data_IF_468572350716
#
_entry.id   IF_468572350716
#
_cell.length_a   1.000
_cell.length_b   1.000
_cell.length_c   1.000
_cell.angle_alpha   90.00
_cell.angle_beta   90.00
_cell.angle_gamma   90.00
#
_symmetry.space_group_name_H-M   'P 1'
#
loop_
_entity.id
_entity.type
_entity.pdbx_description
1 polymer ?
#
# COMPACT_ATOMS: atom_id res chain seq x y z
N UNK A 1 -21.49 63.08 -21.55
CA UNK A 1 -21.40 62.55 -23.25
C UNK A 1 -20.67 61.08 -23.47
N UNK A 2 -21.51 59.80 -23.28
CA UNK A 2 -21.30 58.55 -23.77
C UNK A 2 -20.27 57.55 -23.65
N UNK A 3 -20.20 56.83 -22.44
CA UNK A 3 -19.21 55.77 -22.88
C UNK A 3 -19.46 54.75 -23.86
N UNK A 4 -18.63 54.31 -24.40
CA UNK A 4 -18.84 53.24 -25.59
C UNK A 4 -17.88 52.30 -24.89
N UNK A 5 -18.63 51.04 -24.82
CA UNK A 5 -18.00 49.69 -24.27
C UNK A 5 -17.62 49.32 -25.84
N UNK A 6 -16.39 47.79 -25.74
CA UNK A 6 -17.08 46.91 -26.64
C UNK A 6 -16.86 45.36 -25.60
N UNK A 7 -17.45 44.90 -26.11
CA UNK A 7 -16.96 42.56 -25.97
C UNK A 7 -18.19 42.00 -24.90
N UNK A 8 -19.32 41.80 -25.99
CA UNK A 8 -20.51 40.39 -25.89
C UNK A 8 -19.54 39.72 -26.16
N UNK A 9 -20.26 38.71 -24.68
CA UNK A 9 -19.56 36.89 -24.65
C UNK A 9 -21.12 36.70 -24.44
N UNK A 10 -21.21 35.39 -25.45
CA UNK A 10 -22.48 34.53 -25.28
C UNK A 10 -21.89 33.64 -24.31
N UNK A 11 -23.06 33.48 -23.15
CA UNK A 11 -24.66 33.33 -23.44
C UNK A 11 -24.32 31.85 -22.19
N UNK A 12 -24.51 32.05 -21.10
CA UNK A 12 -25.54 30.99 -20.18
C UNK A 12 -26.81 30.69 -20.32
N UNK A 13 -26.79 29.64 -20.95
CA UNK A 13 -28.15 29.27 -20.75
C UNK A 13 -28.26 27.77 -20.38
N UNK A 14 -29.19 28.28 -19.03
CA UNK A 14 -29.78 27.05 -18.30
C UNK A 14 -30.61 25.81 -19.01
N UNK A 15 -30.46 25.00 -18.95
CA UNK A 15 -31.73 23.15 -18.54
C UNK A 15 -31.89 22.49 -17.77
N UNK A 16 -32.59 23.25 -16.95
CA UNK A 16 -33.03 22.00 -15.81
C UNK A 16 -33.87 20.96 -16.50
N UNK A 17 -32.90 20.08 -16.20
CA UNK A 17 -33.30 18.17 -16.43
C UNK A 17 -32.20 17.58 -15.85
N UNK A 18 -32.77 17.40 -14.42
CA UNK A 18 -32.37 16.25 -13.45
C UNK A 18 -33.01 14.83 -13.85
N UNK A 19 -32.35 14.25 -14.50
CA UNK A 19 -32.75 12.50 -14.04
C UNK A 19 -31.95 12.16 -13.60
N UNK A 20 -32.18 11.84 -12.01
CA UNK A 20 -31.19 10.76 -11.15
C UNK A 20 -30.90 10.01 -11.72
N UNK A 21 -29.59 9.45 -11.75
CA UNK A 21 -28.54 8.23 -11.88
C UNK A 21 -27.14 8.47 -12.72
N UNK A 22 -26.47 8.98 -11.40
CA UNK A 22 -24.87 8.47 -11.61
C UNK A 22 -24.41 8.80 -10.78
N UNK A 23 -24.98 8.76 -9.25
CA UNK A 23 -23.89 8.94 -7.98
C UNK A 23 -22.86 7.79 -7.86
N UNK A 24 -22.34 7.04 -8.75
CA UNK A 24 -21.48 6.04 -8.52
C UNK A 24 -19.69 6.95 -9.46
N UNK A 25 -20.22 7.30 -10.30
CA UNK A 25 -19.34 7.92 -10.61
C UNK A 25 -18.67 9.11 -10.38
N UNK A 26 -19.53 10.31 -10.05
CA UNK A 26 -19.18 11.46 -9.76
C UNK A 26 -18.75 11.42 -8.38
N UNK A 27 -19.05 10.45 -7.72
CA UNK A 27 -18.85 10.12 -6.02
C UNK A 27 -17.33 9.50 -5.85
N UNK A 28 -17.03 8.87 -7.01
CA UNK A 28 -15.54 8.12 -6.80
C UNK A 28 -14.28 9.48 -7.33
N UNK A 29 -14.72 9.58 -8.35
CA UNK A 29 -13.65 11.14 -8.92
C UNK A 29 -14.22 12.14 -8.08
N UNK A 30 -14.79 12.64 -7.25
CA UNK A 30 -14.74 14.01 -6.40
C UNK A 30 -14.08 12.86 -4.96
N UNK A 31 -14.10 11.46 -4.91
CA UNK A 31 -13.20 11.34 -3.55
C UNK A 31 -11.63 11.11 -4.60
N UNK A 32 -11.30 10.84 -5.44
CA UNK A 32 -9.93 10.94 -5.92
C UNK A 32 -9.31 12.41 -6.29
N UNK A 33 -10.37 12.97 -6.32
CA UNK A 33 -9.79 14.29 -6.39
C UNK A 33 -9.67 15.37 -4.88
N UNK A 34 -10.63 14.65 -4.34
CA UNK A 34 -10.71 15.57 -2.76
C UNK A 34 -9.62 14.60 -1.77
N UNK A 35 -9.25 13.83 -2.11
CA UNK A 35 -8.30 12.65 -1.02
C UNK A 35 -7.47 11.93 -1.09
N UNK A 36 -7.42 11.82 -2.99
CA UNK A 36 -5.73 11.51 -3.50
C UNK A 36 -5.06 12.29 -3.99
N UNK A 37 -5.83 13.70 -4.19
CA UNK A 37 -5.15 15.20 -5.01
C UNK A 37 -4.92 14.61 -6.44
N UNK A 38 -5.65 13.69 -7.23
CA UNK A 38 -5.51 13.59 -8.67
C UNK A 38 -6.32 14.96 -9.51
N UNK A 39 -5.24 15.64 -10.01
CA UNK A 39 -5.33 17.02 -11.07
C UNK A 39 -4.83 16.36 -12.82
N UNK A 40 -6.06 15.41 -12.75
CA UNK A 40 -5.85 14.82 -14.11
C UNK A 40 -6.96 13.60 -14.57
N UNK A 41 -8.07 13.83 -14.63
CA UNK A 41 -8.65 12.10 -15.08
C UNK A 41 -9.07 12.28 -16.37
N UNK A 42 -7.86 11.80 -17.19
CA UNK A 42 -8.58 11.63 -18.99
C UNK A 42 -9.65 10.36 -18.87
N UNK A 43 -10.71 10.67 -18.87
CA UNK A 43 -11.39 9.69 -19.61
C UNK A 43 -11.63 9.12 -20.78
N UNK A 44 -11.10 8.09 -21.15
CA UNK A 44 -10.82 7.52 -22.18
C UNK A 44 -12.66 7.48 -22.96
N UNK A 45 -12.66 8.40 -24.10
CA UNK A 45 -14.07 8.23 -24.41
C UNK A 45 -14.29 7.51 -25.44
N UNK A 46 -13.42 6.41 -26.15
CA UNK A 46 -13.55 5.37 -27.30
C UNK A 46 -14.31 4.18 -26.68
N UNK A 47 -15.65 3.73 -27.34
CA UNK A 47 -16.28 2.57 -27.21
C UNK A 47 -15.83 1.41 -27.80
N UNK A 48 -14.41 0.74 -26.64
CA UNK A 48 -13.55 -0.23 -27.16
C UNK A 48 -12.97 -0.50 -26.10
N UNK A 49 -12.77 -0.22 -25.32
CA UNK A 49 -11.91 -0.02 -23.85
C UNK A 49 -12.74 -1.03 -22.88
N UNK A 50 -12.32 -2.09 -22.32
CA UNK A 50 -13.08 -3.60 -22.13
C UNK A 50 -13.28 -3.46 -20.62
N UNK A 51 -13.66 -1.83 -19.98
CA UNK A 51 -14.04 -1.81 -18.33
C UNK A 51 -15.63 -2.38 -18.42
N UNK A 52 -16.48 -2.13 -19.56
CA UNK A 52 -17.91 -2.11 -19.40
C UNK A 52 -18.35 -3.48 -19.73
N UNK A 53 -18.22 -4.44 -20.21
CA UNK A 53 -18.25 -5.56 -20.93
C UNK A 53 -18.27 -7.07 -19.75
N UNK A 54 -18.96 -6.71 -18.50
CA UNK A 54 -18.80 -7.83 -17.57
C UNK A 54 -20.03 -7.43 -16.69
N UNK A 55 -21.21 -6.71 -17.30
CA UNK A 55 -22.71 -6.73 -16.24
C UNK A 55 -23.80 -6.81 -17.13
N UNK A 56 -23.37 -7.53 -18.45
CA UNK A 56 -24.27 -7.98 -19.16
C UNK A 56 -25.02 -9.35 -18.77
N UNK A 57 -24.35 -10.10 -18.57
CA UNK A 57 -25.06 -11.82 -18.56
C UNK A 57 -24.67 -12.59 -17.44
N UNK A 58 -25.26 -12.07 -16.17
CA UNK A 58 -25.46 -12.87 -15.15
C UNK A 58 -26.50 -13.94 -14.80
N UNK A 59 -25.82 -15.05 -15.33
CA UNK A 59 -26.54 -16.30 -15.13
C UNK A 59 -25.75 -17.48 -14.34
N UNK A 60 -25.68 -17.97 -12.89
CA UNK A 60 -25.87 -18.98 -12.26
C UNK A 60 -24.20 -19.08 -12.07
N UNK A 61 -24.18 -18.62 -10.41
CA UNK A 61 -23.75 -18.79 -8.89
C UNK A 61 -23.97 -20.17 -8.66
N UNK A 62 -24.67 -21.20 -8.64
CA UNK A 62 -24.92 -21.97 -8.01
C UNK A 62 -23.72 -23.52 -8.18
N UNK A 63 -22.24 -22.93 -8.87
CA UNK A 63 -21.39 -23.82 -9.12
C UNK A 63 -20.00 -23.57 -8.25
N UNK A 64 -19.95 -22.93 -7.56
CA UNK A 64 -18.57 -22.44 -6.60
C UNK A 64 -18.11 -23.74 -5.47
N UNK A 65 -17.65 -24.58 -5.33
CA UNK A 65 -17.10 -25.17 -4.52
C UNK A 65 -17.07 -24.70 -3.41
N UNK A 66 -17.37 -25.21 -1.77
CA UNK A 66 -17.14 -25.04 -0.63
C UNK A 66 -16.34 -25.14 0.37
N UNK A 67 -15.06 -24.10 0.16
CA UNK A 67 -13.66 -24.63 0.73
C UNK A 67 -14.78 -24.82 2.15
N UNK A 68 -14.22 -26.20 2.01
CA UNK A 68 -14.66 -26.66 3.41
C UNK A 68 -13.57 -26.36 4.79
N UNK A 69 -13.68 -25.91 5.79
CA UNK A 69 -12.96 -25.66 6.80
C UNK A 69 -12.70 -26.15 7.58
N UNK A 70 -11.88 -26.92 8.74
CA UNK A 70 -11.63 -27.57 9.84
C UNK A 70 -10.86 -28.85 9.78
N UNK A 71 -9.84 -29.16 10.58
CA UNK A 71 -9.31 -30.22 10.50
C UNK A 71 -9.49 -30.56 11.78
N UNK A 72 -10.27 -32.05 11.98
CA UNK A 72 -10.15 -32.56 13.44
C UNK A 72 -8.09 -32.99 13.58
N UNK A 73 -8.06 -33.96 14.94
CA UNK A 73 -7.04 -34.22 14.50
C UNK A 73 -6.65 -35.87 14.61
N UNK A 74 -5.30 -36.16 14.06
CA UNK A 74 -4.74 -37.47 14.00
C UNK A 74 -4.76 -38.26 15.17
N UNK A 75 -5.63 -39.81 15.46
CA UNK A 75 -4.98 -40.54 15.81
C UNK A 75 -4.36 -41.96 15.18
N UNK A 76 -3.27 -42.22 15.54
CA UNK A 76 -2.32 -43.22 15.10
C UNK A 76 -2.89 -44.73 15.13
N UNK A 77 -2.78 -45.52 14.11
CA UNK A 77 -2.70 -46.77 14.13
C UNK A 77 -2.63 -47.70 12.96
N UNK A 78 -1.40 -48.34 13.54
CA UNK A 78 -0.42 -49.07 12.54
C UNK A 78 -1.04 -50.21 12.14
N UNK A 79 -1.20 -49.89 10.74
CA UNK A 79 -1.64 -51.74 9.97
C UNK A 79 -0.29 -52.46 10.22
N UNK A 80 -1.06 -54.03 10.10
CA UNK A 80 -0.95 -55.41 10.79
C UNK A 80 0.00 -55.58 9.53
N UNK A 81 1.28 -56.31 9.88
CA UNK A 81 2.03 -56.99 8.94
C UNK A 81 1.49 -58.77 8.58
N UNK A 82 1.75 -58.84 7.03
CA UNK A 82 1.32 -59.94 7.32
C UNK A 82 3.00 -60.93 6.19
N UNK A 83 2.57 -62.11 6.78
CA UNK A 83 3.76 -62.96 6.27
C UNK A 83 3.24 -63.99 4.94
N UNK A 84 4.54 -64.44 3.94
CA UNK A 84 4.31 -64.81 2.68
C UNK A 84 3.88 -66.52 3.09
N UNK A 85 3.03 -66.80 1.90
CA UNK A 85 2.96 -68.11 1.27
C UNK A 85 3.41 -68.48 -0.04
N UNK A 86 4.31 -69.60 -0.41
CA UNK A 86 5.02 -69.58 -1.59
C UNK A 86 3.88 -70.89 -2.40
N UNK A 87 3.84 -70.55 -3.87
CA UNK A 87 3.44 -71.98 -4.71
C UNK A 87 3.04 -71.76 -6.11
N UNK A 88 4.12 -71.75 -6.94
CA UNK A 88 4.27 -72.30 -8.20
C UNK A 88 3.33 -72.00 -9.44
N UNK A 89 4.08 -71.78 -10.95
CA UNK A 89 4.00 -72.38 -11.89
C UNK A 89 3.12 -71.71 -12.79
N UNK A 90 3.66 -71.69 -14.37
CA UNK A 90 3.50 -71.54 -15.80
C UNK A 90 3.28 -70.39 -16.72
N UNK A 91 4.40 -69.69 -17.26
CA UNK A 91 3.91 -69.14 -18.67
C UNK A 91 2.80 -68.48 -19.66
N UNK A 92 3.47 -67.06 -19.54
CA UNK A 92 2.63 -66.31 -20.70
C UNK A 92 3.04 -65.25 -21.11
N UNK A 93 4.48 -65.07 -22.20
CA UNK A 93 5.05 -63.66 -22.79
C UNK A 93 3.92 -63.04 -23.10
N UNK A 94 3.69 -61.38 -22.14
CA UNK A 94 2.94 -60.49 -23.01
C UNK A 94 3.69 -59.08 -22.61
N UNK A 95 4.48 -58.40 -23.34
CA UNK A 95 4.94 -57.47 -23.11
C UNK A 95 3.68 -56.61 -23.38
N UNK A 96 3.54 -55.72 -21.76
CA UNK A 96 2.93 -54.56 -22.03
C UNK A 96 3.84 -53.18 -21.03
N UNK A 97 4.52 -52.69 -21.75
CA UNK A 97 4.53 -51.26 -22.14
C UNK A 97 4.84 -50.63 -20.14
N UNK A 98 5.89 -49.96 -20.18
CA UNK A 98 6.18 -49.35 -19.08
C UNK A 98 5.01 -48.05 -19.72
N UNK A 99 4.66 -47.65 -18.86
CA UNK A 99 3.98 -46.38 -19.20
C UNK A 99 5.09 -45.42 -18.23
N UNK A 100 5.36 -44.89 -19.40
CA UNK A 100 6.53 -43.12 -18.84
C UNK A 100 5.59 -42.36 -18.39
N UNK A 101 5.68 -42.88 -17.50
CA UNK A 101 4.63 -41.31 -16.30
C UNK A 101 5.46 -39.55 -16.94
N UNK A 102 4.76 -39.29 -17.26
CA UNK A 102 5.16 -37.63 -18.23
C UNK A 102 5.58 -36.95 -17.30
N UNK A 103 6.83 -37.01 -17.15
CA UNK A 103 7.90 -36.09 -16.18
C UNK A 103 7.86 -34.51 -16.78
N UNK A 104 7.04 -34.56 -18.14
CA UNK A 104 7.34 -33.49 -18.73
C UNK A 104 6.25 -32.13 -18.60
N UNK A 105 5.35 -32.05 -18.34
CA UNK A 105 3.59 -31.69 -18.08
C UNK A 105 4.17 -30.84 -16.85
N UNK A 106 4.44 -31.13 -15.79
CA UNK A 106 4.43 -30.61 -14.59
C UNK A 106 5.50 -29.30 -14.60
N UNK A 107 6.55 -29.16 -15.29
CA UNK A 107 7.32 -28.79 -15.14
C UNK A 107 7.21 -27.59 -16.17
N UNK A 108 6.17 -27.62 -17.05
CA UNK A 108 5.63 -26.28 -17.93
C UNK A 108 4.62 -25.64 -16.81
N UNK A 109 3.90 -26.20 -16.49
CA UNK A 109 2.59 -24.97 -15.39
C UNK A 109 3.37 -24.70 -14.38
N UNK A 110 4.46 -25.19 -13.47
CA UNK A 110 5.21 -24.37 -12.80
C UNK A 110 6.06 -23.47 -13.39
N UNK A 111 7.10 -23.29 -14.54
CA UNK A 111 7.02 -22.27 -15.07
C UNK A 111 6.20 -21.04 -15.50
N UNK A 112 5.00 -21.51 -16.04
CA UNK A 112 3.87 -20.40 -16.16
C UNK A 112 3.33 -19.94 -14.96
N UNK A 113 3.38 -20.82 -14.24
CA UNK A 113 3.09 -20.11 -12.88
C UNK A 113 3.89 -18.76 -12.21
N UNK A 114 4.99 -19.18 -12.34
CA UNK A 114 6.15 -18.08 -11.82
C UNK A 114 6.43 -17.10 -12.60
N UNK A 115 6.29 -17.24 -13.98
CA UNK A 115 6.29 -15.84 -14.92
C UNK A 115 4.98 -15.22 -14.72
N UNK A 116 3.87 -15.64 -14.14
CA UNK A 116 2.94 -14.99 -14.58
C UNK A 116 2.90 -14.41 -12.85
N UNK A 117 3.18 -15.06 -11.73
CA UNK A 117 3.28 -14.03 -10.53
C UNK A 117 4.97 -13.49 -10.67
N UNK A 118 5.57 -13.49 -11.31
CA UNK A 118 6.75 -11.98 -11.54
C UNK A 118 6.12 -11.04 -11.94
N UNK A 119 5.39 -11.36 -12.83
CA UNK A 119 4.40 -10.16 -14.00
C UNK A 119 3.58 -9.19 -12.55
N UNK A 120 2.88 -9.98 -11.51
CA UNK A 120 2.12 -9.14 -10.74
C UNK A 120 3.06 -8.99 -9.37
N UNK A 121 4.37 -9.28 -9.23
CA UNK A 121 5.04 -8.76 -7.99
C UNK A 121 5.44 -7.66 -7.81
N UNK A 122 5.57 -6.57 -8.67
CA UNK A 122 5.43 -5.39 -7.51
C UNK A 122 4.06 -5.07 -7.24
N UNK A 123 2.73 -5.27 -7.83
CA UNK A 123 1.26 -5.06 -6.88
C UNK A 123 1.20 -6.03 -5.96
N UNK A 124 1.87 -7.08 -6.16
CA UNK A 124 1.77 -7.60 -4.90
C UNK A 124 2.56 -7.32 -3.71
N UNK A 125 3.76 -6.71 -3.98
CA UNK A 125 4.83 -6.19 -3.15
C UNK A 125 4.34 -5.03 -2.47
N UNK A 126 3.06 -4.02 -3.57
CA UNK A 126 2.40 -2.54 -2.57
C UNK A 126 1.84 -3.07 -2.35
N UNK A 127 0.86 -4.38 -2.46
CA UNK A 127 -0.20 -4.52 -1.62
C UNK A 127 0.07 -5.31 -0.21
N UNK A 128 1.19 -5.50 0.05
CA UNK A 128 1.44 -6.30 1.22
C UNK A 128 2.51 -5.26 1.86
N UNK A 129 2.73 -4.11 1.16
CA UNK A 129 3.71 -2.52 2.21
C UNK A 129 2.70 -2.61 2.55
N UNK A 130 1.65 -1.93 1.74
CA UNK A 130 0.57 -1.46 2.43
C UNK A 130 -0.14 -1.54 3.80
N UNK A 131 -0.12 -2.73 3.75
CA UNK A 131 -0.93 -3.59 4.75
C UNK A 131 0.16 -3.96 6.39
N UNK A 132 1.38 -3.75 5.79
CA UNK A 132 2.29 -4.08 6.72
C UNK A 132 3.24 -3.00 7.39
N UNK A 133 3.45 -2.27 6.51
CA UNK A 133 4.35 -0.74 6.36
C UNK A 133 5.69 -0.76 6.22
N UNK A 134 6.09 -2.25 6.62
CA UNK A 134 7.43 -3.14 6.43
C UNK A 134 7.77 -3.00 5.03
N UNK A 135 9.33 -2.80 4.27
CA UNK A 135 9.74 -3.29 3.03
C UNK A 135 10.16 -4.38 3.48
N UNK A 136 10.64 -5.34 3.65
CA UNK A 136 11.64 -6.22 4.42
C UNK A 136 10.24 -7.25 4.58
N UNK A 137 9.08 -7.14 5.21
CA UNK A 137 8.01 -7.65 5.59
C UNK A 137 6.78 -8.05 4.20
N UNK A 138 6.95 -7.09 3.76
CA UNK A 138 6.11 -6.88 2.36
C UNK A 138 6.84 -7.84 1.48
N UNK A 139 8.28 -8.24 1.27
CA UNK A 139 8.84 -9.08 0.57
C UNK A 139 9.16 -10.59 0.93
N UNK A 140 8.55 -10.67 2.40
CA UNK A 140 8.46 -11.83 3.22
C UNK A 140 6.83 -12.26 3.02
N UNK A 141 6.23 -11.69 3.02
CA UNK A 141 4.73 -12.21 2.82
C UNK A 141 4.59 -12.47 0.93
N UNK A 142 5.34 -12.00 0.27
CA UNK A 142 5.18 -11.97 -0.90
C UNK A 142 5.99 -13.07 -1.48
N UNK A 143 6.98 -14.20 -0.91
CA UNK A 143 7.67 -14.70 -0.42
C UNK A 143 6.60 -16.14 -0.01
N UNK A 144 6.48 -15.72 1.11
CA UNK A 144 5.17 -16.82 1.65
C UNK A 144 4.28 -16.99 0.81
N UNK A 145 3.45 -16.37 -0.08
CA UNK A 145 2.42 -16.31 -0.91
C UNK A 145 2.87 -16.68 -2.08
N UNK A 146 3.74 -16.87 -2.34
CA UNK A 146 4.69 -18.03 -3.60
C UNK A 146 4.65 -19.53 -3.19
N UNK A 147 4.87 -19.23 -1.56
CA UNK A 147 5.19 -21.04 -1.33
C UNK A 147 3.95 -21.51 -1.13
N UNK A 148 2.95 -20.68 -1.06
CA UNK A 148 1.42 -21.61 -1.07
C UNK A 148 0.93 -21.47 -1.97
N UNK A 149 1.30 -20.93 -3.12
CA UNK A 149 0.63 -20.73 -4.62
C UNK A 149 1.30 -22.00 -5.41
N UNK A 150 2.59 -21.93 -5.30
CA UNK A 150 3.43 -23.14 -6.10
C UNK A 150 3.08 -24.39 -5.45
N UNK A 151 1.89 -24.72 -4.52
CA UNK A 151 1.73 -26.54 -3.77
C UNK A 151 0.37 -26.63 -4.16
N UNK A 152 -0.77 -25.64 -4.93
CA UNK A 152 -1.62 -25.40 -4.82
C UNK A 152 -2.15 -25.52 -6.53
N UNK A 153 -3.33 -26.45 -7.15
CA UNK A 153 -3.88 -26.74 -8.03
C UNK A 153 -4.27 -25.28 -8.77
N UNK A 154 -3.37 -24.71 -9.40
CA UNK A 154 -4.35 -23.50 -10.04
C UNK A 154 -4.92 -23.28 -11.72
N UNK A 155 -5.43 -25.02 -11.88
CA UNK A 155 -6.10 -24.84 -13.49
C UNK A 155 -7.54 -24.75 -13.38
N UNK A 156 -7.90 -23.86 -12.49
CA UNK A 156 -9.64 -23.30 -12.17
C UNK A 156 -9.18 -21.63 -12.18
N UNK A 157 -8.46 -21.31 -12.11
CA UNK A 157 -8.14 -19.69 -11.45
C UNK A 157 -8.22 -18.71 -12.72
N UNK A 158 -9.63 -18.05 -12.69
CA UNK A 158 -9.86 -17.35 -14.00
C UNK A 158 -9.14 -15.92 -13.92
N UNK A 159 -9.22 -15.25 -12.92
CA UNK A 159 -8.68 -14.24 -12.45
C UNK A 159 -6.89 -14.51 -11.21
N UNK A 160 -6.01 -14.55 -12.06
CA UNK A 160 -4.92 -14.79 -11.34
C UNK A 160 -4.75 -13.62 -10.51
N UNK A 161 -4.54 -12.07 -11.29
CA UNK A 161 -4.04 -11.13 -10.09
C UNK A 161 -4.80 -11.00 -8.89
N UNK A 162 -6.56 -11.11 -9.41
CA UNK A 162 -7.27 -10.94 -7.88
C UNK A 162 -7.46 -11.95 -6.80
N UNK A 163 -6.66 -13.39 -7.55
CA UNK A 163 -6.49 -14.60 -6.94
C UNK A 163 -5.21 -14.16 -5.90
N UNK A 164 -4.18 -14.00 -6.91
CA UNK A 164 -3.06 -13.59 -5.60
C UNK A 164 -3.33 -12.55 -5.27
N UNK A 165 -3.55 -11.57 -5.13
CA UNK A 165 -3.88 -10.28 -4.39
C UNK A 165 -5.04 -10.90 -2.78
N UNK A 166 -5.35 -12.03 -2.79
CA UNK A 166 -6.18 -12.49 -1.81
C UNK A 166 -5.48 -13.26 -1.41
N UNK A 167 -4.29 -14.08 -1.55
CA UNK A 167 -3.34 -14.82 -1.59
C UNK A 167 -2.72 -13.95 -0.01
N UNK A 168 -2.02 -12.90 -0.93
CA UNK A 168 -1.29 -12.21 0.01
C UNK A 168 -2.03 -11.40 1.02
N UNK A 169 -2.97 -10.62 0.53
CA UNK A 169 -4.00 -10.11 1.69
C UNK A 169 -4.02 -11.04 3.07
N UNK A 170 -4.30 -12.44 2.49
CA UNK A 170 -4.77 -13.26 3.70
C UNK A 170 -2.82 -13.36 4.36
N UNK A 171 -2.13 -13.50 3.49
CA UNK A 171 -0.37 -13.50 4.29
C UNK A 171 -0.73 -12.85 5.33
N UNK A 172 -0.72 -11.36 4.73
CA UNK A 172 -0.49 -10.07 5.63
C UNK A 172 -1.13 -9.62 6.89
N UNK A 173 -2.62 -10.58 6.67
CA UNK A 173 -3.78 -10.29 8.35
C UNK A 173 -3.36 -11.46 9.00
N UNK A 174 -2.80 -12.44 8.41
CA UNK A 174 -2.21 -13.51 9.54
C UNK A 174 -0.95 -13.04 10.27
N UNK A 175 0.06 -12.34 9.58
CA UNK A 175 1.00 -11.86 10.28
C UNK A 175 0.42 -10.65 11.00
N UNK A 176 -0.15 -10.27 11.09
CA UNK A 176 -0.78 -8.43 11.71
C UNK A 176 -1.47 -9.34 12.68
N UNK A 177 -2.48 -10.43 12.86
CA UNK A 177 -2.52 -11.45 13.99
C UNK A 177 -1.66 -11.91 14.74
N UNK A 178 -0.61 -12.34 14.02
CA UNK A 178 0.35 -13.24 14.59
C UNK A 178 1.02 -11.42 15.79
N UNK A 179 1.64 -10.50 15.03
CA UNK A 179 2.11 -9.64 15.95
C UNK A 179 1.42 -8.81 17.17
N UNK A 180 0.17 -8.77 17.00
CA UNK A 180 -0.93 -8.66 18.09
C UNK A 180 -0.41 -9.15 19.10
N UNK A 181 -0.92 -11.33 18.66
CA UNK A 181 -0.55 -11.86 19.71
C UNK A 181 1.02 -12.22 20.45
N UNK A 182 1.39 -12.02 19.43
CA UNK A 182 2.92 -11.88 20.36
C UNK A 182 3.47 -10.54 20.96
N UNK A 183 2.65 -9.65 20.97
CA UNK A 183 2.63 -7.94 21.62
C UNK A 183 4.29 -7.66 20.86
N UNK A 184 4.30 -7.85 20.13
CA UNK A 184 5.37 -7.32 18.94
C UNK A 184 5.50 -6.35 18.64
N UNK A 185 4.44 -5.38 19.30
CA UNK A 185 4.18 -4.07 19.32
C UNK A 185 5.54 -2.71 20.00
N UNK A 186 6.00 -1.49 19.12
CA UNK A 186 7.67 -1.62 19.06
C UNK A 186 6.95 -0.39 20.78
N UNK A 187 7.26 -0.76 21.52
CA UNK A 187 7.44 0.38 22.65
C UNK A 187 7.90 2.16 22.47
N UNK A 188 6.92 2.39 21.56
CA UNK A 188 7.05 4.04 21.65
C UNK A 188 6.16 4.55 19.86
N UNK A 189 7.00 5.44 19.87
CA UNK A 189 6.48 5.93 18.38
C UNK A 189 7.34 4.57 17.64
N UNK A 190 6.60 4.05 16.32
CA UNK A 190 7.08 3.53 15.33
C UNK A 190 6.19 4.16 13.67
N UNK A 191 7.25 4.22 13.09
CA UNK A 191 7.08 4.76 11.55
C UNK A 191 7.23 3.29 10.80
N UNK A 192 6.48 3.38 9.19
CA UNK A 192 6.58 2.82 8.55
C UNK A 192 7.87 2.78 7.89
N UNK A 193 8.21 1.85 6.94
CA UNK A 193 9.82 1.85 5.87
C UNK A 193 9.26 2.72 5.16
N UNK A 194 10.04 4.25 5.32
CA UNK A 194 10.02 5.14 3.90
C UNK A 194 10.41 4.74 2.35
N UNK A 195 9.78 5.11 1.71
CA UNK A 195 10.78 4.99 0.21
C UNK A 195 11.38 6.11 -0.44
N UNK A 196 12.20 6.03 -0.72
CA UNK A 196 12.90 7.15 -1.19
C UNK A 196 12.80 7.09 -3.11
N UNK A 197 12.48 8.31 -3.16
CA UNK A 197 12.70 9.08 -4.78
C UNK A 197 13.49 10.02 -5.12
N UNK A 198 13.79 10.29 -6.01
CA UNK A 198 14.31 11.74 -6.58
C UNK A 198 13.81 12.64 -6.89
N UNK A 199 13.95 14.04 -6.73
CA UNK A 199 13.13 15.42 -6.56
C UNK A 199 13.92 15.78 -8.14
N UNK A 200 14.73 15.44 -8.93
CA UNK A 200 15.35 15.74 -10.32
C UNK A 200 14.93 14.28 -11.12
N UNK A 201 13.77 14.85 -11.87
CA UNK A 201 13.59 13.75 -13.16
C UNK A 201 11.67 13.71 -12.86
N UNK A 202 10.98 14.38 -12.55
CA UNK A 202 9.56 14.48 -12.58
C UNK A 202 9.19 14.41 -14.09
N UNK A 203 9.24 13.54 -15.03
CA UNK A 203 8.28 13.93 -16.26
C UNK A 203 6.66 13.75 -16.12
N UNK A 204 5.74 14.08 -16.78
CA UNK A 204 4.47 13.93 -16.70
C UNK A 204 3.64 12.40 -16.28
N UNK A 205 4.57 11.78 -16.93
CA UNK A 205 4.40 10.15 -16.47
C UNK A 205 4.50 9.46 -15.22
N UNK A 206 5.76 10.49 -14.40
CA UNK A 206 6.36 10.18 -13.21
C UNK A 206 6.08 10.89 -12.22
N UNK A 207 4.93 12.27 -12.56
CA UNK A 207 4.11 13.22 -12.12
C UNK A 207 2.82 12.19 -11.44
N UNK A 208 2.01 11.42 -12.46
CA UNK A 208 0.92 10.62 -12.65
C UNK A 208 1.42 9.34 -12.17
N UNK A 209 2.39 8.64 -11.54
CA UNK A 209 3.19 8.04 -10.90
C UNK A 209 2.98 8.09 -9.26
N UNK A 210 3.21 9.40 -8.83
CA UNK A 210 3.63 10.22 -7.63
C UNK A 210 1.84 10.67 -7.24
N UNK A 211 0.69 11.15 -8.46
CA UNK A 211 -0.61 10.78 -7.97
C UNK A 211 -1.57 10.11 -6.94
N UNK A 212 -0.83 8.75 -7.25
CA UNK A 212 -0.98 7.38 -6.74
C UNK A 212 0.02 6.97 -5.36
N UNK A 213 0.45 8.14 -5.17
CA UNK A 213 1.42 7.60 -4.07
C UNK A 213 0.58 8.21 -2.75
N UNK A 214 0.94 7.17 -1.86
CA UNK A 214 0.16 7.12 -0.59
C UNK A 214 1.40 7.89 0.02
N UNK A 215 1.29 9.17 0.96
CA UNK A 215 2.35 9.64 1.93
C UNK A 215 2.55 8.95 3.13
N UNK A 216 3.68 9.09 3.54
CA UNK A 216 3.72 8.56 4.57
C UNK A 216 2.76 8.18 5.51
N UNK A 217 2.20 9.51 6.00
CA UNK A 217 1.20 10.01 6.67
C UNK A 217 0.03 9.02 7.11
N UNK A 218 -0.62 7.96 5.77
CA UNK A 218 -1.56 7.31 5.68
C UNK A 218 -1.18 6.03 6.13
N UNK A 219 0.52 6.05 5.66
CA UNK A 219 0.72 4.24 6.14
C UNK A 219 0.75 4.44 7.84
N UNK A 220 1.03 5.78 8.79
CA UNK A 220 1.37 5.98 9.86
C UNK A 220 -0.12 5.70 10.46
N UNK A 221 -1.07 6.14 9.69
CA UNK A 221 -2.57 5.92 10.22
C UNK A 221 -2.65 4.45 9.80
N UNK A 222 -2.71 4.26 8.79
CA UNK A 222 -3.12 2.37 8.75
C UNK A 222 -2.76 1.47 9.71
N UNK A 223 -1.27 1.72 10.26
CA UNK A 223 -1.06 1.23 11.62
C UNK A 223 -1.65 1.48 13.17
N UNK A 224 -2.48 2.62 13.14
CA UNK A 224 -3.42 2.38 14.20
C UNK A 224 -4.98 1.34 14.12
N UNK A 225 -4.76 1.02 12.67
CA UNK A 225 -6.19 0.42 12.53
C UNK A 225 -5.97 -1.19 13.07
N UNK A 226 -7.24 -1.93 12.96
CA UNK A 226 -7.60 -3.19 13.73
C UNK A 226 -6.73 -4.04 12.26
N UNK A 227 -6.26 -5.00 12.33
CA UNK A 227 -6.03 -6.39 11.09
C UNK A 227 -7.12 -5.97 10.17
N UNK A 228 -8.33 -6.52 10.61
CA UNK A 228 -9.02 -6.57 9.69
C UNK A 228 -9.90 -5.68 9.09
N UNK A 229 -9.61 -4.23 9.86
CA UNK A 229 -9.90 -2.94 9.19
C UNK A 229 -9.28 -2.85 8.42
N UNK A 230 -8.16 -2.89 8.54
CA UNK A 230 -6.65 -1.94 7.73
C UNK A 230 -6.72 -3.42 5.98
N UNK A 231 -6.71 -4.31 6.41
CA UNK A 231 -7.09 -5.40 5.53
C UNK A 231 -8.68 -4.82 4.65
N UNK A 232 -9.56 -4.74 5.19
CA UNK A 232 -10.76 -4.27 4.11
C UNK A 232 -10.70 -3.04 3.56
N UNK A 233 -10.40 -2.06 4.11
CA UNK A 233 -9.79 -0.36 3.89
C UNK A 233 -8.78 -0.82 2.52
N UNK A 234 -7.36 -1.38 2.52
CA UNK A 234 -6.42 -1.59 1.93
C UNK A 234 -6.86 -2.17 0.85
N UNK A 235 -7.23 -3.15 0.78
CA UNK A 235 -7.74 -3.87 -0.75
C UNK A 235 -9.06 -3.04 -1.39
N UNK A 236 -9.97 -2.95 -0.51
CA UNK A 236 -11.09 -2.08 -1.22
C UNK A 236 -10.66 -0.66 -2.06
N UNK A 237 -10.33 -0.02 -0.70
CA UNK A 237 -10.39 1.41 -1.67
C UNK A 237 -9.08 2.00 -1.73
N UNK A 238 -7.90 1.27 -1.86
CA UNK A 238 -6.78 1.38 -2.65
C UNK A 238 -6.21 1.17 -3.63
N UNK A 239 -7.12 -1.13 -3.47
CA UNK A 239 -6.78 -1.47 -4.65
C UNK A 239 -8.18 -2.04 -4.98
N UNK A 240 -8.90 -1.48 -5.39
CA UNK A 240 -10.65 -1.78 -5.79
C UNK A 240 -10.82 -3.19 -5.56
N UNK A 241 -10.48 -4.27 -5.04
CA UNK A 241 -11.19 -5.46 -4.68
C UNK A 241 -12.44 -5.09 -3.79
N UNK A 242 -13.63 -6.43 -5.02
CA UNK A 242 -14.56 -6.73 -4.03
C UNK A 242 -15.05 -6.79 -2.90
N UNK A 243 -16.03 -6.45 -1.99
CA UNK A 243 -16.59 -6.63 -0.30
C UNK A 243 -16.58 -8.27 -0.60
N UNK A 244 -17.07 -9.36 -1.72
CA UNK A 244 -17.06 -10.85 -1.94
C UNK A 244 -16.01 -11.32 -1.44
N UNK A 245 -14.78 -10.93 -2.60
CA UNK A 245 -13.51 -11.43 -2.38
C UNK A 245 -13.13 -11.14 -0.61
N UNK A 246 -13.26 -10.10 -0.24
CA UNK A 246 -13.00 -9.22 1.11
C UNK A 246 -13.50 -10.67 2.25
N UNK A 247 -14.59 -10.43 2.26
CA UNK A 247 -15.49 -11.17 2.66
C UNK A 247 -14.95 -12.57 3.41
N UNK A 248 -14.16 -12.91 2.41
CA UNK A 248 -13.64 -14.57 2.05
C UNK A 248 -12.36 -14.72 2.98
N UNK A 249 -11.76 -13.45 2.97
CA UNK A 249 -10.11 -13.61 3.31
C UNK A 249 -10.49 -13.26 4.76
N UNK A 250 -11.61 -12.51 5.34
CA UNK A 250 -11.57 -12.22 6.99
C UNK A 250 -12.52 -13.19 7.15
N UNK A 251 -13.02 -14.37 6.45
CA UNK A 251 -14.19 -14.79 7.48
C UNK A 251 -15.26 -14.48 7.61
N UNK A 252 -16.15 -13.68 7.15
CA UNK A 252 -17.44 -12.74 7.08
C UNK A 252 -18.06 -12.56 6.01
N UNK A 253 -19.31 -12.45 6.13
CA UNK A 253 -20.20 -11.71 4.91
C UNK A 253 -19.79 -10.67 4.64
N UNK A 254 -20.09 -10.32 3.03
CA UNK A 254 -20.04 -8.82 2.23
C UNK A 254 -20.32 -7.65 3.54
N UNK A 255 -21.26 -7.78 4.06
CA UNK A 255 -21.60 -6.53 4.76
C UNK A 255 -21.17 -6.70 5.84
N UNK A 256 -19.95 -7.24 6.74
CA UNK A 256 -19.31 -7.07 8.03
C UNK A 256 -18.07 -6.80 7.24
N UNK A 257 -17.32 -6.79 5.94
CA UNK A 257 -16.46 -6.07 5.36
C UNK A 257 -16.60 -4.67 5.09
N UNK A 258 -17.97 -4.52 4.39
CA UNK A 258 -18.07 -2.92 4.31
C UNK A 258 -18.55 -2.94 5.49
N UNK A 259 -18.92 -2.77 6.63
CA UNK A 259 -18.65 -2.53 8.10
C UNK A 259 -17.03 -2.22 8.66
N UNK A 260 -16.30 -2.95 8.18
CA UNK A 260 -14.86 -2.53 8.71
C UNK A 260 -14.63 -1.84 7.65
N UNK A 261 -14.57 -1.95 6.56
CA UNK A 261 -14.33 -0.80 5.46
C UNK A 261 -14.56 0.44 6.13
N UNK A 262 -15.93 0.76 6.75
CA UNK A 262 -16.35 1.96 6.47
C UNK A 262 -15.54 2.66 8.08
N UNK A 263 -15.36 1.98 9.16
CA UNK A 263 -15.34 1.88 10.14
C UNK A 263 -13.56 2.67 10.16
N UNK A 264 -12.83 1.62 9.52
CA UNK A 264 -11.14 2.18 9.08
C UNK A 264 -11.08 3.99 8.41
N UNK A 265 -12.50 3.99 7.31
CA UNK A 265 -12.36 5.40 6.81
C UNK A 265 -12.66 6.36 7.31
N UNK A 266 -13.16 6.53 8.58
CA UNK A 266 -13.75 7.07 9.84
C UNK A 266 -12.57 7.52 10.95
N UNK A 267 -11.66 6.49 10.60
CA UNK A 267 -10.25 6.50 11.31
C UNK A 267 -9.38 7.26 10.72
N UNK A 268 -9.46 7.14 9.33
CA UNK A 268 -8.51 8.11 8.43
C UNK A 268 -9.05 9.12 8.43
N UNK A 269 -10.16 9.63 7.65
CA UNK A 269 -10.51 10.73 8.19
C UNK A 269 -10.39 11.70 9.11
N UNK A 270 -10.20 11.35 10.34
CA UNK A 270 -10.01 12.19 11.57
C UNK A 270 -8.70 12.18 12.03
N UNK A 271 -7.99 11.15 11.55
CA UNK A 271 -6.37 10.87 11.65
C UNK A 271 -5.07 11.79 10.60
N UNK A 272 -5.25 12.03 9.89
CA UNK A 272 -4.46 12.08 8.88
C UNK A 272 -4.71 13.66 8.21
N UNK A 273 -3.66 14.86 8.36
CA UNK A 273 -3.90 15.81 7.13
C UNK A 273 -3.69 15.58 6.01
N UNK A 274 -4.46 16.25 4.87
CA UNK A 274 -4.42 16.05 3.55
C UNK A 274 -2.83 16.06 3.14
N UNK A 275 -2.18 15.63 2.44
CA UNK A 275 -0.78 16.17 1.71
C UNK A 275 -1.66 16.95 0.90
N UNK A 276 -1.46 18.60 0.56
CA UNK A 276 -1.66 19.23 -0.28
C UNK A 276 -0.74 18.43 -1.54
N UNK A 277 -1.71 18.25 -2.67
CA UNK A 277 -1.04 17.53 -4.33
C UNK A 277 0.31 18.14 -4.88
N UNK A 278 0.39 19.14 -5.18
CA UNK A 278 1.46 19.94 -5.39
C UNK A 278 2.61 20.31 -4.58
N UNK A 279 3.33 19.70 -5.19
CA UNK A 279 5.35 18.94 -5.24
C UNK A 279 6.15 20.41 -5.03
N UNK A 280 5.39 21.31 -6.00
CA UNK A 280 6.58 22.52 -6.13
C UNK A 280 5.79 23.54 -4.75
N UNK A 281 4.71 23.93 -4.35
CA UNK A 281 4.25 24.51 -3.35
C UNK A 281 4.93 23.39 -1.61
N UNK A 282 4.70 21.91 -1.86
CA UNK A 282 5.70 21.22 -0.31
C UNK A 282 6.85 21.97 -0.96
N UNK A 283 7.86 21.76 -2.09
CA UNK A 283 9.46 21.87 -1.84
C UNK A 283 9.28 23.29 -1.56
N UNK A 284 8.64 24.14 -1.47
CA UNK A 284 8.88 25.57 -1.23
C UNK A 284 8.98 25.51 0.76
N UNK A 285 8.00 25.33 1.22
CA UNK A 285 7.34 24.93 2.38
C UNK A 285 8.76 24.36 2.78
N UNK A 286 9.12 23.15 2.37
CA UNK A 286 10.10 22.23 3.48
C UNK A 286 11.19 23.14 3.14
N UNK A 287 11.86 23.39 2.04
CA UNK A 287 12.76 24.32 2.27
C UNK A 287 12.59 25.94 2.91
N UNK A 288 12.33 26.21 3.41
CA UNK A 288 11.80 26.94 3.85
C UNK A 288 11.82 26.96 5.69
N UNK A 289 11.32 25.58 5.73
CA UNK A 289 11.59 25.02 7.29
C UNK A 289 13.45 24.82 7.12
N UNK A 290 13.72 23.89 6.55
CA UNK A 290 15.52 24.02 6.14
C UNK A 290 16.31 25.43 6.85
N UNK A 291 15.82 26.25 5.77
CA UNK A 291 16.61 27.61 5.81
C UNK A 291 16.32 28.30 7.28
N UNK A 292 15.33 28.23 7.57
CA UNK A 292 15.08 28.82 9.39
C UNK A 292 15.13 28.11 10.28
N UNK A 293 15.80 26.39 10.30
CA UNK A 293 15.97 25.45 11.38
C UNK A 293 17.69 25.74 11.40
N UNK A 294 18.32 26.21 9.81
CA UNK A 294 19.62 25.87 10.09
C UNK A 294 20.20 27.56 9.94
N UNK A 295 19.47 28.59 10.26
CA UNK A 295 19.76 30.13 10.60
C UNK A 295 19.42 30.24 12.53
N UNK A 296 19.01 29.18 12.63
CA UNK A 296 17.90 29.16 14.21
C UNK A 296 16.98 29.97 14.37
N UNK A 297 16.02 30.43 13.44
CA UNK A 297 15.40 31.27 13.34
C UNK A 297 14.25 30.76 13.88
N UNK A 298 13.86 31.05 14.96
CA UNK A 298 12.29 30.40 15.85
C UNK A 298 11.17 30.70 15.33
N UNK A 299 11.13 32.18 14.85
CA UNK A 299 10.06 32.75 14.36
C UNK A 299 9.48 32.04 12.66
N UNK A 300 10.29 32.24 12.08
CA UNK A 300 9.95 31.43 10.77
C UNK A 300 9.97 30.07 10.83
N UNK A 301 10.60 29.57 12.23
CA UNK A 301 9.82 28.02 12.05
C UNK A 301 8.45 27.79 12.55
N UNK A 302 8.41 29.03 13.11
CA UNK A 302 6.97 29.11 14.07
C UNK A 302 5.82 29.10 12.67
N UNK A 303 6.05 30.01 12.18
CA UNK A 303 5.51 30.47 10.82
C UNK A 303 4.88 29.48 9.66
N UNK A 304 5.92 28.70 9.25
CA UNK A 304 5.78 27.62 8.43
C UNK A 304 5.27 26.45 8.71
N UNK A 305 5.36 26.18 10.47
CA UNK A 305 4.14 25.10 11.04
C UNK A 305 2.94 25.33 11.21
N UNK A 306 2.28 24.35 11.18
CA UNK A 306 0.63 24.49 11.54
C UNK A 306 0.95 24.54 13.24
N UNK A 307 0.33 25.24 13.78
CA UNK A 307 -0.12 25.03 15.14
C UNK A 307 -0.27 23.90 15.90
N UNK A 308 -1.08 23.39 15.61
CA UNK A 308 -1.25 22.11 15.82
C UNK A 308 -0.42 20.92 15.22
N UNK A 309 0.54 21.18 14.49
CA UNK A 309 1.46 20.37 14.14
C UNK A 309 2.48 19.18 14.79
N UNK A 310 2.27 18.15 14.22
CA UNK A 310 2.73 16.76 15.05
C UNK A 310 3.96 16.06 14.88
N UNK A 311 5.09 16.35 15.23
CA UNK A 311 6.41 15.93 15.12
C UNK A 311 6.52 14.10 15.40
N UNK A 312 6.91 13.31 15.22
CA UNK A 312 7.25 11.57 15.23
C UNK A 312 8.40 11.78 15.10
N UNK A 313 9.30 10.87 15.74
CA UNK A 313 10.58 10.36 15.58
C UNK A 313 10.96 9.20 16.21
N UNK A 314 11.08 7.91 15.10
CA UNK A 314 11.32 6.30 15.38
C UNK A 314 12.69 6.38 15.15
N UNK A 315 13.38 5.84 16.75
CA UNK A 315 14.50 5.70 16.86
C UNK A 315 15.05 4.68 16.86
N UNK A 316 13.93 3.45 16.56
CA UNK A 316 14.03 2.01 16.61
C UNK A 316 14.52 1.74 18.10
N UNK A 317 14.82 0.10 18.51
CA UNK A 317 15.35 -0.40 19.42
C UNK A 317 16.18 0.27 20.64
N UNK A 318 16.82 1.54 19.52
CA UNK A 318 18.21 1.45 20.24
C UNK A 318 17.56 3.09 20.75
N UNK A 319 16.97 3.72 20.69
CA UNK A 319 16.71 5.31 20.88
C UNK A 319 15.13 5.12 21.02
N UNK A 320 14.33 5.60 22.17
CA UNK A 320 13.24 5.94 22.29
C UNK A 320 12.39 7.25 21.43
N UNK A 321 11.40 6.37 20.49
CA UNK A 321 10.36 7.29 20.19
C UNK A 321 10.08 8.28 20.43
N UNK A 322 10.14 9.74 20.19
CA UNK A 322 9.96 11.40 20.40
C UNK A 322 8.38 11.28 19.90
N UNK A 323 7.63 11.73 20.54
CA UNK A 323 6.40 13.03 19.65
C UNK A 323 5.93 14.13 20.59
N UNK A 324 6.03 14.88 19.68
CA UNK A 324 5.77 16.67 20.25
C UNK A 324 4.76 17.09 19.09
N UNK A 325 4.00 17.71 19.69
CA UNK A 325 2.82 18.48 19.57
C UNK A 325 3.07 19.79 19.55
N UNK A 326 3.14 20.62 18.63
CA UNK A 326 2.95 22.31 18.24
C UNK A 326 4.22 23.23 18.10
N UNK A 327 3.52 24.31 17.61
CA UNK A 327 4.51 24.66 16.86
C UNK A 327 6.03 25.14 17.57
N UNK A 328 5.45 25.32 18.25
CA UNK A 328 6.63 26.24 19.50
C UNK A 328 7.75 24.54 19.80
N UNK A 329 7.05 23.89 19.96
CA UNK A 329 7.90 22.54 20.77
C UNK A 329 9.01 21.87 19.66
N UNK A 330 8.22 21.87 18.33
CA UNK A 330 8.82 21.20 16.79
C UNK A 330 9.77 22.61 16.23
N UNK A 331 9.62 23.42 16.56
CA UNK A 331 10.80 24.90 16.37
C UNK A 331 11.54 24.40 17.31
N UNK A 332 11.63 24.42 18.55
CA UNK A 332 12.63 24.18 19.33
C UNK A 332 13.84 22.76 19.16
N UNK A 333 13.03 21.94 18.86
CA UNK A 333 13.46 20.66 18.53
C UNK A 333 14.15 20.72 17.32
N UNK A 334 13.83 21.45 15.63
CA UNK A 334 14.57 21.74 14.73
C UNK A 334 15.39 22.76 14.69
N UNK A 335 16.18 23.70 15.70
CA UNK A 335 16.96 24.22 16.01
C UNK A 335 17.95 23.38 16.81
N UNK A 336 17.63 22.57 17.96
CA UNK A 336 18.31 21.80 18.76
C UNK A 336 19.02 20.73 17.78
N UNK A 337 18.89 20.51 16.45
CA UNK A 337 19.48 19.17 15.66
C UNK A 337 19.81 19.68 13.80
N UNK A 338 19.77 21.35 14.39
CA UNK A 338 20.11 22.19 13.40
C UNK A 338 21.44 21.85 12.59
N UNK A 339 22.47 21.31 13.13
CA UNK A 339 23.89 21.27 12.94
C UNK A 339 23.46 19.79 11.82
N UNK A 340 22.17 18.91 11.69
CA UNK A 340 22.27 18.00 10.45
C UNK A 340 21.20 18.33 9.53
N UNK A 341 20.70 19.24 9.52
CA UNK A 341 20.34 20.56 8.27
C UNK A 341 21.38 20.88 7.48
N UNK A 342 22.73 21.08 7.83
CA UNK A 342 23.50 21.45 7.09
C UNK A 342 23.87 20.42 6.05
N UNK A 343 23.72 18.73 6.20
CA UNK A 343 24.38 18.07 5.10
C UNK A 343 22.52 17.13 4.91
N UNK A 344 21.50 17.80 4.70
CA UNK A 344 20.29 17.70 4.31
C UNK A 344 20.25 17.83 2.82
N UNK A 345 19.70 16.69 1.98
CA UNK A 345 19.26 17.18 0.87
C UNK A 345 18.10 16.21 0.63
N UNK A 346 16.64 17.09 -0.60
CA UNK A 346 15.75 17.12 -0.78
C UNK A 346 15.35 15.28 -1.37
N UNK A 347 14.58 15.05 -0.77
CA UNK A 347 14.06 13.86 -1.79
C UNK A 347 12.47 13.54 -1.95
N UNK A 348 11.92 12.82 -2.72
CA UNK A 348 10.84 12.32 -2.35
C UNK A 348 10.67 11.21 -1.30
N UNK A 349 10.24 11.32 -0.33
CA UNK A 349 9.49 10.05 0.76
C UNK A 349 7.90 9.55 0.78
N UNK A 350 7.93 8.35 -0.11
CA UNK A 350 6.44 7.83 0.10
C UNK A 350 6.11 9.08 -1.67
N UNK A 351 6.46 9.77 -2.00
CA UNK A 351 6.66 10.72 -3.65
C UNK A 351 5.55 12.07 -3.28
N UNK A 352 5.96 12.45 -1.35
CA UNK A 352 5.54 13.58 -1.01
C UNK A 352 7.30 14.16 -0.64
N UNK A 353 7.53 15.89 -0.69
CA UNK A 353 8.65 16.03 -0.90
C UNK A 353 9.62 15.95 0.58
N UNK A 354 10.38 15.33 0.77
CA UNK A 354 11.10 14.99 2.39
C UNK A 354 12.81 15.70 2.30
N UNK A 355 13.34 15.04 3.47
CA UNK A 355 14.81 15.36 3.58
C UNK A 355 15.19 14.10 4.35
N UNK A 356 16.61 13.76 3.57
CA UNK A 356 17.54 12.87 3.98
C UNK A 356 18.32 13.17 4.70
N UNK A 357 19.13 13.27 5.50
CA UNK A 357 20.39 14.15 6.39
C UNK A 357 21.31 12.67 6.42
N UNK A 358 22.64 13.56 5.88
CA UNK A 358 23.75 12.27 6.07
C UNK A 358 24.87 12.96 7.22
N UNK A 359 25.51 12.35 7.55
CA UNK A 359 27.03 11.90 8.21
C UNK A 359 27.86 11.38 7.63
N UNK A 360 28.82 11.61 7.09
CA UNK A 360 30.40 11.07 6.71
C UNK A 360 29.83 10.46 5.43
N UNK A 361 28.42 10.61 4.95
CA UNK A 361 28.42 9.89 3.75
C UNK A 361 26.89 8.72 4.17
N UNK A 362 27.10 8.65 5.21
CA UNK A 362 25.88 7.38 5.45
C UNK A 362 24.64 8.22 5.81
N UNK A 363 23.58 7.56 5.87
CA UNK A 363 22.38 8.57 6.11
C UNK A 363 22.04 8.28 7.91
N UNK A 364 21.41 9.23 8.34
CA UNK A 364 21.82 9.64 9.57
C UNK A 364 20.09 9.47 10.13
N UNK A 365 19.15 10.77 9.09
CA UNK A 365 17.42 10.48 9.19
C UNK A 365 16.59 10.50 7.97
N UNK A 366 16.16 9.75 8.03
CA UNK A 366 14.75 10.22 7.23
C UNK A 366 13.88 10.99 7.69
N UNK A 367 13.32 12.33 6.66
CA UNK A 367 12.24 12.93 7.23
C UNK A 367 11.01 13.10 6.36
N UNK A 368 10.02 12.99 6.49
CA UNK A 368 8.56 12.80 5.72
C UNK A 368 7.73 14.27 5.80
N UNK A 369 7.34 14.98 5.46
CA UNK A 369 7.06 16.29 5.50
C UNK A 369 5.61 16.21 5.25
N UNK A 370 4.69 16.33 5.73
CA UNK A 370 2.66 16.39 5.33
C UNK A 370 2.65 18.24 5.29
N UNK A 371 2.68 18.58 4.27
CA UNK A 371 2.44 20.14 3.83
C UNK A 371 1.11 20.33 3.78
N UNK A 372 0.22 20.88 4.35
CA UNK A 372 -1.62 20.89 4.26
C UNK A 372 -1.70 22.21 4.39
N UNK A 373 -2.11 23.12 3.55
CA UNK A 373 -2.76 24.42 3.60
C UNK A 373 -0.94 25.53 3.89
N UNK A 374 -0.11 25.10 2.70
CA UNK A 374 1.33 25.54 2.41
C UNK A 374 1.68 25.43 4.04
N UNK A 375 1.42 24.70 4.81
CA UNK A 375 2.07 25.02 6.16
C UNK A 375 2.68 23.31 6.45
N UNK A 376 3.25 23.38 7.32
CA UNK A 376 3.73 21.99 7.81
C UNK A 376 2.94 20.84 8.61
N UNK A 377 2.06 20.40 8.76
CA UNK A 377 1.18 19.85 9.63
C UNK A 377 1.51 18.66 9.89
N UNK A 378 2.71 17.62 9.78
CA UNK A 378 3.01 16.86 10.00
C UNK A 378 4.79 16.84 9.84
N UNK A 379 5.56 15.89 11.27
CA UNK A 379 6.69 15.37 10.51
C UNK A 379 6.81 13.89 11.04
N UNK A 380 7.36 13.11 9.95
CA UNK A 380 7.51 12.27 10.72
C UNK A 380 9.27 11.48 10.39
N UNK A 381 9.99 11.22 11.16
CA UNK A 381 11.27 11.18 11.16
C UNK A 381 12.25 9.98 11.74
N UNK A 382 12.75 9.18 10.90
CA UNK A 382 13.17 7.62 10.84
C UNK A 382 14.46 7.78 11.42
N UNK A 383 15.01 7.95 12.44
CA UNK A 383 16.47 7.67 12.77
C UNK A 383 16.94 6.05 13.38
N UNK A 384 16.27 5.18 13.14
CA UNK A 384 16.60 3.64 13.09
C UNK A 384 17.97 3.29 12.36
N UNK A 385 19.23 3.30 12.80
CA UNK A 385 20.22 2.61 11.99
C UNK A 385 19.82 1.56 11.01
N UNK A 386 19.31 0.36 11.53
CA UNK A 386 18.98 -0.87 11.49
C UNK A 386 18.27 -0.49 10.11
N UNK A 387 16.93 0.24 9.59
CA UNK A 387 16.31 0.15 9.00
C UNK A 387 16.38 1.29 8.29
N UNK A 388 17.21 3.06 8.55
CA UNK A 388 18.14 3.09 7.56
C UNK A 388 19.48 2.48 6.56
N UNK A 389 20.48 1.62 7.02
CA UNK A 389 20.87 1.54 6.24
C UNK A 389 20.08 0.08 4.88
N UNK A 390 19.19 -0.31 5.21
CA UNK A 390 18.34 -0.93 4.13
C UNK A 390 17.38 -0.14 3.22
N UNK A 391 17.56 0.93 3.22
CA UNK A 391 17.20 1.92 2.81
C UNK A 391 17.63 1.84 1.12
N UNK A 392 17.45 2.17 0.24
CA UNK A 392 17.78 2.15 -0.93
C UNK A 392 17.56 3.91 -1.06
N UNK A 393 19.47 4.39 -1.32
CA UNK A 393 20.08 5.43 -1.29
C UNK A 393 20.55 6.11 -2.41
N UNK A 394 20.36 4.96 -3.53
CA UNK A 394 21.25 4.96 -4.89
C UNK A 394 20.45 6.58 -5.44
N UNK A 395 19.19 6.72 -5.28
CA UNK A 395 18.98 8.17 -5.23
C UNK A 395 20.00 9.57 -5.44
N UNK A 396 20.60 8.98 -4.50
CA UNK A 396 21.39 10.56 -3.30
C UNK A 396 22.56 10.58 -4.33
N UNK A 397 23.26 9.72 -5.18
CA UNK A 397 24.79 9.67 -5.20
C UNK A 397 25.18 10.36 -7.21
N UNK A 398 23.61 11.30 -6.73
CA UNK A 398 22.96 12.26 -8.37
C UNK A 398 24.34 13.64 -8.75
#
# INVERSE_FOLDING_TARGET
>A
MVAQEPGEGPGYVGADGVAAGDGGVAASVEYAVAVLGVTGIVVCGHSGCGAMTALAEAHDLTALPAVAGGSPPVSHRRPPIRHPDEGTTSDGKGKRQMARVDDGAYRDDTAFLAERFEAHRDHLRAVAYRMLGSLSEAEDAVQEAWLKVSRSDTDAVRNLGGWLTTVVGRVCLDMLRSRTARREEPLGVHLPDPVIGSVDGAGPEQEALLADSVGLALLVVLETLAPAERLAFVLHDLFGVPFEEIAAIVGRNPAAARQLASRARRRVRGAAPVPDADLALQREVVEAFLRAARSGDFDALVEVLDPDVVARSDGGAQRPGVMLHGAAAVAGQAITFARFASSARLVLVNGAVGVVATAEGRPMSVMAFTVSGGRVASLDILTDPERLDRLDLAVLDG
#
